data_IF_795221260600
#
_entry.id   IF_795221260600
#
_cell.length_a   1.000
_cell.length_b   1.000
_cell.length_c   1.000
_cell.angle_alpha   90.00
_cell.angle_beta   90.00
_cell.angle_gamma   90.00
#
_symmetry.space_group_name_H-M   'P 1'
#
loop_
_entity.id
_entity.type
_entity.pdbx_description
1 polymer ?
#
# COMPACT_ATOMS: atom_id res chain seq x y z
N UNK A 1 -9.77 4.25 -12.65
CA UNK A 1 -8.70 3.35 -12.20
C UNK A 1 -7.40 4.13 -11.99
N UNK A 2 -7.15 4.45 -10.88
CA UNK A 2 -6.06 5.42 -10.52
C UNK A 2 -4.90 4.90 -11.22
N UNK A 3 -3.25 5.16 -10.93
CA UNK A 3 -1.62 4.49 -11.57
C UNK A 3 -1.88 3.33 -11.36
N UNK A 4 -1.96 3.54 -9.19
CA UNK A 4 -2.06 2.07 -8.90
C UNK A 4 -2.60 0.96 -9.00
N UNK A 5 -3.85 1.35 -9.21
CA UNK A 5 -4.96 0.13 -9.64
C UNK A 5 -4.51 -0.29 -10.93
N UNK A 6 -4.09 0.33 -12.21
CA UNK A 6 -3.40 -0.13 -13.50
C UNK A 6 -2.14 -0.63 -13.06
N UNK A 7 -1.42 -0.15 -12.63
CA UNK A 7 -0.02 -0.90 -12.06
C UNK A 7 -0.27 -2.82 -11.24
N UNK A 8 -0.87 -2.39 -10.77
CA UNK A 8 -1.68 -3.82 -9.94
C UNK A 8 -2.06 -4.89 -10.92
N UNK A 9 -2.91 -4.40 -11.79
CA UNK A 9 -3.40 -4.95 -12.78
C UNK A 9 -2.78 -5.12 -13.76
N UNK A 10 -1.77 -4.79 -14.01
CA UNK A 10 -0.69 -4.93 -15.39
C UNK A 10 -0.01 -5.77 -14.38
N UNK A 11 0.63 -5.66 -13.30
CA UNK A 11 1.72 -7.06 -12.39
C UNK A 11 0.98 -8.69 -12.49
N UNK A 12 -0.60 -8.34 -12.26
CA UNK A 12 -1.06 -9.61 -12.02
C UNK A 12 -1.16 -10.09 -13.71
N UNK A 13 -2.36 -9.88 -14.67
CA UNK A 13 -1.69 -10.00 -16.12
C UNK A 13 -0.44 -10.66 -16.02
N UNK A 14 0.96 -9.92 -15.79
CA UNK A 14 2.40 -10.64 -16.18
C UNK A 14 2.58 -11.92 -15.58
N UNK A 15 1.79 -11.95 -14.13
CA UNK A 15 1.88 -13.44 -13.06
C UNK A 15 0.81 -14.12 -13.66
N UNK A 16 0.15 -13.93 -14.55
CA UNK A 16 -0.99 -14.94 -15.42
C UNK A 16 -0.68 -15.49 -16.75
N UNK A 17 0.72 -14.21 -17.85
CA UNK A 17 1.01 -14.99 -18.72
C UNK A 17 2.30 -15.64 -18.18
N UNK A 18 2.51 -15.34 -17.39
CA UNK A 18 3.75 -16.34 -17.21
C UNK A 18 3.31 -17.87 -16.36
N UNK A 19 2.58 -17.88 -16.08
CA UNK A 19 1.98 -19.23 -15.04
C UNK A 19 1.61 -19.58 -16.44
N UNK A 20 0.29 -19.30 -17.56
CA UNK A 20 0.20 -19.77 -18.88
C UNK A 20 1.48 -20.76 -19.30
N UNK A 21 2.31 -19.76 -19.56
CA UNK A 21 3.65 -19.76 -20.45
C UNK A 21 4.47 -21.18 -19.74
N UNK A 22 3.97 -21.75 -18.90
CA UNK A 22 4.76 -22.38 -17.21
C UNK A 22 6.18 -21.94 -17.35
N UNK A 23 6.43 -20.83 -16.96
CA UNK A 23 7.32 -20.06 -16.76
C UNK A 23 8.27 -20.49 -15.67
N UNK A 24 9.24 -19.78 -15.16
CA UNK A 24 10.13 -19.71 -14.23
C UNK A 24 9.30 -19.28 -12.84
N UNK A 25 9.26 -20.89 -12.22
CA UNK A 25 8.57 -20.40 -10.75
C UNK A 25 9.21 -19.74 -9.66
N UNK A 26 10.42 -19.00 -9.28
CA UNK A 26 10.63 -18.19 -8.71
C UNK A 26 10.61 -16.93 -8.81
N UNK A 27 10.34 -16.66 -10.13
CA UNK A 27 9.69 -14.91 -10.86
C UNK A 27 8.51 -15.44 -10.40
N UNK A 28 7.38 -16.18 -10.98
CA UNK A 28 5.89 -16.01 -10.81
C UNK A 28 5.68 -15.67 -9.50
N UNK A 29 6.57 -16.70 -8.22
CA UNK A 29 6.37 -16.20 -7.09
C UNK A 29 7.38 -14.71 -6.29
N UNK A 30 8.02 -14.50 -6.75
CA UNK A 30 8.59 -13.39 -6.59
C UNK A 30 7.64 -12.08 -6.80
N UNK A 31 7.12 -11.95 -8.23
CA UNK A 31 5.91 -11.16 -8.93
C UNK A 31 4.60 -11.46 -7.84
N UNK A 32 4.64 -12.25 -7.33
CA UNK A 32 2.79 -12.83 -6.73
C UNK A 32 2.84 -12.08 -5.18
N UNK A 33 4.23 -12.18 -4.48
CA UNK A 33 4.53 -11.35 -3.32
C UNK A 33 4.14 -9.97 -3.58
N UNK A 34 4.91 -9.20 -4.89
CA UNK A 34 5.10 -7.86 -4.93
C UNK A 34 3.77 -7.78 -5.22
N UNK A 35 2.88 -7.94 -6.02
CA UNK A 35 1.07 -7.94 -5.88
C UNK A 35 0.61 -7.75 -4.85
N UNK A 36 0.37 -8.88 -4.16
CA UNK A 36 0.15 -8.82 -2.80
C UNK A 36 0.91 -8.01 -2.00
N UNK A 37 1.74 -7.43 -1.73
CA UNK A 37 2.00 -6.34 -0.91
C UNK A 37 1.29 -4.77 -1.66
N UNK A 38 1.60 -4.76 -2.93
CA UNK A 38 0.98 -3.40 -3.33
C UNK A 38 -0.71 -3.64 -3.45
N UNK A 39 -0.95 -4.70 -3.78
CA UNK A 39 -2.87 -4.38 -3.19
C UNK A 39 -2.95 -4.13 -1.93
N UNK A 40 -2.41 -4.74 -0.95
CA UNK A 40 -2.41 -4.37 0.40
C UNK A 40 -1.73 -2.68 0.84
N UNK A 41 -1.28 -2.67 0.58
CA UNK A 41 -0.87 -0.75 0.53
C UNK A 41 -1.79 0.20 -0.31
N UNK A 42 -2.15 -0.25 -1.58
CA UNK A 42 -3.11 0.20 -2.03
C UNK A 42 -4.50 0.63 -0.92
N UNK A 43 -5.07 -0.81 -0.61
CA UNK A 43 -6.21 -0.54 -0.07
C UNK A 43 -6.22 0.13 1.54
N UNK A 44 -4.76 -0.20 1.33
CA UNK A 44 -5.10 0.86 3.11
C UNK A 44 -4.89 2.43 2.59
N UNK A 45 -3.80 2.35 1.80
CA UNK A 45 -3.84 3.95 0.89
C UNK A 45 -5.51 4.21 0.86
N UNK A 46 -5.78 3.81 0.24
CA UNK A 46 -7.69 4.24 -0.09
C UNK A 46 -8.73 4.08 1.15
N UNK A 47 -8.56 3.26 1.84
CA UNK A 47 -9.13 3.55 3.03
C UNK A 47 -8.99 4.74 3.48
N UNK A 48 -7.26 4.77 4.29
CA UNK A 48 -7.21 6.06 4.70
C UNK A 48 -7.34 7.56 3.79
N UNK A 49 -7.46 7.41 2.98
CA UNK A 49 -7.65 8.60 1.82
C UNK A 49 -9.30 8.73 2.06
N UNK A 50 -10.47 8.02 1.86
CA UNK A 50 -11.57 8.01 2.02
C UNK A 50 -11.93 8.57 3.31
N UNK A 51 -11.62 7.82 4.51
CA UNK A 51 -11.48 8.16 6.25
C UNK A 51 -11.01 9.63 5.95
N UNK A 52 -10.66 10.32 5.55
CA UNK A 52 -9.71 11.23 5.60
C UNK A 52 -10.37 12.77 4.43
N UNK A 53 -11.46 11.98 3.93
CA UNK A 53 -12.92 12.98 3.22
C UNK A 53 -13.80 13.43 4.43
N UNK A 54 -13.94 12.84 5.19
CA UNK A 54 -14.63 13.06 6.54
C UNK A 54 -13.42 13.94 7.56
N UNK A 55 -12.72 13.49 7.64
CA UNK A 55 -11.51 13.83 8.94
C UNK A 55 -10.74 15.02 8.45
N UNK A 56 -10.71 16.03 9.13
CA UNK A 56 -9.78 17.33 8.49
C UNK A 56 -9.04 17.48 9.55
N UNK A 57 -8.92 16.73 10.23
CA UNK A 57 -7.34 16.69 11.36
C UNK A 57 -6.54 15.86 10.75
N UNK A 58 -7.04 14.94 10.46
CA UNK A 58 -6.42 13.83 9.05
C UNK A 58 -5.30 14.55 7.99
N UNK A 59 -6.20 15.40 7.66
CA UNK A 59 -5.59 15.56 6.49
C UNK A 59 -4.42 17.19 6.91
N UNK A 60 -4.84 17.59 8.19
CA UNK A 60 -3.65 18.63 8.34
C UNK A 60 -2.65 17.81 8.85
N UNK A 61 -2.95 16.71 9.49
CA UNK A 61 -1.24 15.87 10.34
C UNK A 61 -0.86 15.36 8.89
N UNK A 62 -1.64 15.09 7.95
CA UNK A 62 -0.69 14.84 6.42
C UNK A 62 0.18 15.58 5.93
N UNK A 63 0.02 17.00 5.89
CA UNK A 63 0.30 18.29 5.88
C UNK A 63 1.36 18.41 7.13
N UNK A 64 1.18 18.49 8.09
CA UNK A 64 2.00 19.06 9.08
C UNK A 64 3.29 18.35 8.78
N UNK A 65 3.29 16.71 8.56
CA UNK A 65 4.19 15.62 8.38
C UNK A 65 5.05 15.79 7.19
N UNK A 66 5.01 16.67 6.26
CA UNK A 66 5.72 17.31 5.13
C UNK A 66 5.23 16.50 3.68
N UNK A 67 4.23 15.20 4.01
CA UNK A 67 3.44 14.62 3.06
C UNK A 67 3.21 15.64 1.74
N UNK A 68 2.78 16.93 1.78
CA UNK A 68 1.77 18.01 1.40
C UNK A 68 0.38 17.47 1.39
N UNK A 69 -0.70 17.83 0.10
CA UNK A 69 -1.55 18.70 0.48
C UNK A 69 -2.67 16.88 0.18
N UNK A 70 -3.71 16.65 0.86
CA UNK A 70 -4.34 15.72 0.71
C UNK A 70 -4.93 15.30 -0.52
N UNK A 71 -4.10 14.00 -1.19
CA UNK A 71 -4.07 13.31 -2.23
C UNK A 71 -4.14 11.80 -2.19
N UNK A 72 -4.65 11.09 -2.89
CA UNK A 72 -3.83 9.66 -2.73
C UNK A 72 -2.62 9.28 -3.23
N UNK A 73 -1.59 10.31 -4.09
CA UNK A 73 -0.47 9.80 -4.32
C UNK A 73 0.35 10.25 -2.80
N UNK A 74 -0.20 10.83 -1.70
CA UNK A 74 0.79 11.80 -0.90
C UNK A 74 0.08 10.77 0.39
N UNK A 75 -0.78 10.31 0.51
CA UNK A 75 -1.31 9.34 1.21
C UNK A 75 -1.00 7.89 1.07
N UNK A 76 -0.77 7.46 -0.33
CA UNK A 76 0.21 6.16 -0.49
C UNK A 76 1.70 6.51 0.38
N UNK A 77 2.18 7.31 -0.59
CA UNK A 77 3.70 7.59 0.13
C UNK A 77 3.84 7.66 1.36
N UNK A 78 2.70 8.29 2.36
CA UNK A 78 2.88 7.87 3.99
C UNK A 78 2.79 6.54 4.39
N UNK A 79 1.78 5.74 3.73
CA UNK A 79 1.58 4.29 3.94
C UNK A 79 2.29 3.52 3.83
N UNK A 80 3.17 3.79 2.60
CA UNK A 80 4.41 3.20 1.98
C UNK A 80 5.50 2.77 2.79
N UNK A 81 6.02 4.35 3.87
CA UNK A 81 6.76 4.49 4.13
C UNK A 81 6.41 4.05 6.05
N UNK A 82 5.54 3.98 6.13
CA UNK A 82 4.90 3.30 7.72
C UNK A 82 5.35 2.10 7.48
N UNK A 83 4.46 2.10 6.56
CA UNK A 83 4.74 -0.04 6.36
C UNK A 83 6.08 -0.43 6.15
N UNK A 84 6.76 0.42 5.49
CA UNK A 84 8.36 -0.42 5.34
C UNK A 84 9.20 -0.59 6.76
N UNK A 85 8.56 0.53 7.97
CA UNK A 85 9.19 0.69 9.37
C UNK A 85 8.72 -0.46 10.23
N UNK A 86 7.64 -1.14 9.63
CA UNK A 86 7.29 -2.52 9.88
C UNK A 86 8.58 -3.39 9.92
N UNK A 87 7.73 -4.44 11.23
CA UNK A 87 9.09 -5.40 12.07
C UNK A 87 9.45 -6.09 10.70
N UNK A 88 10.51 -6.22 10.41
CA UNK A 88 10.80 -7.54 9.21
C UNK A 88 10.71 -8.77 9.72
N UNK A 89 9.28 -9.43 8.88
CA UNK A 89 9.26 -10.69 9.43
C UNK A 89 8.73 -11.18 8.02
N UNK A 90 8.14 -12.59 8.12
CA UNK A 90 7.89 -13.50 7.05
C UNK A 90 7.11 -12.68 6.12
N UNK A 91 6.97 -12.31 4.79
CA UNK A 91 6.05 -11.77 4.14
C UNK A 91 4.98 -12.04 4.37
N UNK A 92 3.88 -13.03 4.73
CA UNK A 92 2.58 -12.99 5.69
C UNK A 92 2.61 -12.70 6.88
N UNK A 93 3.15 -12.49 7.35
CA UNK A 93 3.45 -11.26 8.51
C UNK A 93 3.54 -10.37 8.57
N UNK A 94 4.18 -10.02 7.06
CA UNK A 94 4.45 -8.66 6.52
C UNK A 94 3.18 -7.69 6.25
N UNK A 95 2.85 -8.60 5.19
CA UNK A 95 1.20 -8.58 4.52
C UNK A 95 0.50 -8.72 5.71
N UNK A 96 0.35 -9.17 6.88
CA UNK A 96 -0.87 -9.40 7.61
C UNK A 96 -0.49 -7.99 8.40
N UNK A 97 0.53 -7.91 8.74
CA UNK A 97 0.95 -6.10 9.82
C UNK A 97 0.71 -4.96 8.97
N UNK A 98 0.87 -4.68 7.62
CA UNK A 98 0.58 -3.70 6.99
C UNK A 98 -1.62 -3.83 6.88
N UNK A 99 -2.34 -5.01 6.85
CA UNK A 99 -3.11 -4.82 6.97
C UNK A 99 -4.15 -4.49 8.17
N UNK A 100 -2.95 -5.21 9.59
CA UNK A 100 -3.87 -4.64 10.73
C UNK A 100 -3.39 -3.05 11.48
N UNK A 101 -2.64 -2.51 10.82
CA UNK A 101 -2.10 -1.21 11.00
C UNK A 101 -2.87 0.26 10.62
N UNK A 102 -3.06 0.24 11.99
CA UNK A 102 -4.06 1.56 12.02
C UNK A 102 -3.44 2.96 11.48
N UNK A 103 -3.55 2.91 10.70
CA UNK A 103 -2.54 4.16 9.63
C UNK A 103 -3.32 5.72 9.98
N UNK A 104 -4.23 5.75 10.22
CA UNK A 104 -5.35 6.61 10.74
C UNK A 104 -4.57 7.01 12.20
N UNK A 105 -4.15 5.94 13.46
CA UNK A 105 -3.45 6.53 14.37
C UNK A 105 -2.29 6.68 14.19
N UNK A 106 -1.10 5.86 13.46
CA UNK A 106 -0.14 6.18 13.28
C UNK A 106 0.01 7.83 12.93
N UNK A 107 -0.82 8.36 11.76
CA UNK A 107 -0.99 9.41 11.42
C UNK A 107 -1.31 10.63 12.52
N UNK A 108 -2.24 10.35 13.41
CA UNK A 108 -2.25 11.16 14.36
C UNK A 108 -1.25 11.17 15.39
N UNK A 109 -0.45 10.00 15.64
CA UNK A 109 0.11 9.98 17.21
C UNK A 109 1.17 10.84 16.63
N UNK A 110 2.04 11.38 15.61
CA UNK A 110 3.39 11.88 15.47
C UNK A 110 2.83 13.54 15.17
N UNK A 111 1.37 14.29 15.27
CA UNK A 111 1.27 15.34 14.82
C UNK A 111 1.39 16.08 15.83
#
# INVERSE_FOLDING_TARGET
MDDYQKEISDLERQIEDLVEAEGDRETIADLSMQAEILKVLYAQARELFDRGAEDPELRHALKLKGYGDWNLDNVYAFVYERAVELPPTAHQAFVGGIRDADFAAILEESA
#
